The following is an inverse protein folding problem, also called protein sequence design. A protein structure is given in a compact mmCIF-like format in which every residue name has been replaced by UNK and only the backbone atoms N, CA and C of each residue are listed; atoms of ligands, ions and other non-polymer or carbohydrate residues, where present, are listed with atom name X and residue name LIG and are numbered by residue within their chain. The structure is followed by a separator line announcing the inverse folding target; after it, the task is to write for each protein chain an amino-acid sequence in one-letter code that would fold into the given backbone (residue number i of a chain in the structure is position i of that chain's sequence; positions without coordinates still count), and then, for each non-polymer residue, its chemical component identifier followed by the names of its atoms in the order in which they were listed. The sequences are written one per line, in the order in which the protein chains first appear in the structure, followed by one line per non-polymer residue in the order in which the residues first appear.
data_IF_334957805752
#
_entry.id   IF_334957805752
#
_cell.length_a   1.000
_cell.length_b   1.000
_cell.length_c   1.000
_cell.angle_alpha   90.00
_cell.angle_beta   90.00
_cell.angle_gamma   90.00
#
_symmetry.space_group_name_H-M   'P 1'
#
loop_
_entity.id
_entity.type
_entity.pdbx_description
1 polymer ?
#
# COMPACT_ATOMS: atom_id res chain seq x y z
N UNK A 1 -8.68 -5.47 -1.27
CA UNK A 1 -7.20 -5.62 -0.61
C UNK A 1 -6.15 -4.96 -1.54
N UNK A 2 -5.92 -4.89 -2.80
CA UNK A 2 -4.63 -3.78 -3.48
C UNK A 2 -5.60 -2.42 -3.54
N UNK A 3 -7.07 -2.58 -3.79
CA UNK A 3 -7.43 -0.94 -3.49
C UNK A 3 -7.52 -0.21 -2.05
N UNK A 4 -7.84 -1.22 -0.89
CA UNK A 4 -7.81 -0.38 0.19
C UNK A 4 -5.96 0.00 0.71
N UNK A 5 -5.40 -0.77 0.06
CA UNK A 5 -3.86 -0.70 0.55
C UNK A 5 -3.52 0.95 -0.05
N UNK A 6 -3.83 0.96 -0.92
CA UNK A 6 -3.14 1.83 -1.82
C UNK A 6 -4.25 3.07 -1.51
N UNK A 7 -5.63 3.00 -1.16
CA UNK A 7 -6.26 4.22 -0.59
C UNK A 7 -5.98 4.66 0.94
N UNK A 8 -5.18 3.73 1.73
CA UNK A 8 -5.15 4.20 2.79
C UNK A 8 -3.06 4.97 3.21
N UNK A 9 -2.50 4.49 1.71
CA UNK A 9 -1.61 4.96 1.29
C UNK A 9 -1.57 6.21 0.71
N UNK A 10 -2.78 6.44 -0.28
CA UNK A 10 -2.92 8.01 -0.89
C UNK A 10 -4.11 8.73 -0.21
N UNK A 11 -4.89 8.21 0.44
CA UNK A 11 -5.32 9.07 1.67
C UNK A 11 -4.47 9.71 2.98
N UNK A 12 -3.38 8.96 3.47
CA UNK A 12 -2.51 9.64 3.90
C UNK A 12 -2.11 10.98 3.69
N UNK A 13 -1.00 10.43 2.51
CA UNK A 13 -0.73 11.51 1.67
C UNK A 13 -1.66 12.61 1.39
N UNK A 14 -3.01 12.39 1.00
CA UNK A 14 -3.69 13.71 0.32
C UNK A 14 -4.07 14.14 1.52
N UNK A 15 -4.32 13.44 3.01
CA UNK A 15 -4.90 14.33 4.12
C UNK A 15 -3.40 15.18 4.77
N UNK A 16 -2.13 14.49 4.41
CA UNK A 16 -1.49 15.27 5.03
C UNK A 16 -1.03 16.92 4.02
N UNK A 17 -1.47 16.99 2.61
CA UNK A 17 -1.65 17.57 1.84
C UNK A 17 -2.63 18.52 2.51
N UNK A 18 -3.63 18.13 2.76
CA UNK A 18 -4.78 19.48 3.23
C UNK A 18 -4.32 19.93 4.54
N UNK A 19 -3.66 19.10 5.69
CA UNK A 19 -3.22 20.14 6.22
C UNK A 19 -2.05 20.87 5.76
N UNK A 20 -1.16 20.99 4.88
CA UNK A 20 -0.67 22.04 4.74
C UNK A 20 -1.39 22.80 3.71
N UNK A 21 -2.11 22.95 3.16
CA UNK A 21 -3.22 23.49 2.51
C UNK A 21 -4.13 24.45 3.84
N UNK A 22 -3.73 24.02 5.03
CA UNK A 22 -4.43 25.07 5.77
C UNK A 22 -5.72 24.61 6.00
N UNK A 23 -6.45 22.85 5.57
CA UNK A 23 -8.00 22.55 6.08
C UNK A 23 -7.36 21.53 7.03
N UNK A 24 -7.03 21.23 7.86
CA UNK A 24 -7.09 20.74 8.79
C UNK A 24 -8.46 19.33 9.27
N UNK A 25 -9.53 19.71 8.97
CA UNK A 25 -10.78 19.09 9.09
C UNK A 25 -10.66 18.11 7.85
N UNK A 26 -10.39 18.12 6.96
CA UNK A 26 -10.00 17.79 5.21
C UNK A 26 -9.10 16.69 5.57
N UNK A 27 -7.89 16.94 5.87
CA UNK A 27 -7.06 16.23 7.10
C UNK A 27 -7.40 15.44 7.87
N UNK A 28 -7.74 15.71 8.73
CA UNK A 28 -8.42 14.44 10.00
C UNK A 28 -9.78 13.43 8.56
N UNK A 29 -10.09 14.03 7.98
CA UNK A 29 -11.26 13.08 7.01
C UNK A 29 -10.55 12.04 6.44
N UNK A 30 -9.51 12.85 5.62
CA UNK A 30 -8.54 11.40 5.10
C UNK A 30 -7.70 10.60 5.67
N UNK A 31 -7.30 11.38 6.95
CA UNK A 31 -6.87 10.35 8.01
C UNK A 31 -7.75 9.20 8.90
N UNK A 32 -9.09 9.69 8.89
CA UNK A 32 -9.59 8.41 9.27
C UNK A 32 -10.20 7.71 8.26
N UNK A 33 -10.95 7.93 7.08
CA UNK A 33 -10.89 7.29 6.34
C UNK A 33 -10.13 6.06 5.72
N UNK A 34 -8.54 6.26 5.70
CA UNK A 34 -7.15 6.02 5.38
C UNK A 34 -7.08 5.06 6.64
N UNK A 35 -7.66 5.26 7.62
CA UNK A 35 -7.95 3.97 8.43
C UNK A 35 -8.74 3.20 8.50
N UNK A 36 -9.98 3.07 7.99
CA UNK A 36 -10.84 2.41 7.87
C UNK A 36 -10.51 1.65 6.66
N UNK A 37 -10.04 1.95 5.67
CA UNK A 37 -9.72 0.96 4.57
C UNK A 37 -8.80 0.03 4.97
N UNK A 38 -7.21 0.52 5.70
CA UNK A 38 -6.67 -0.88 6.23
C UNK A 38 -7.03 -1.07 7.57
N UNK A 39 -7.66 -0.97 8.44
CA UNK A 39 -8.18 -1.24 10.00
C UNK A 39 -8.93 -2.53 9.87
N UNK A 40 -10.06 -1.90 8.55
CA UNK A 40 -11.56 -2.81 8.41
C UNK A 40 -11.32 -3.69 7.31
N UNK A 41 -11.92 -2.78 5.93
CA UNK A 41 -12.12 -3.66 4.47
C UNK A 41 -10.33 -4.21 4.14
N UNK A 42 -9.22 -3.51 4.56
CA UNK A 42 -8.16 -5.10 4.07
C UNK A 42 -7.70 -5.43 5.49
N UNK A 43 -7.87 -5.79 6.42
CA UNK A 43 -7.74 -6.78 7.54
C UNK A 43 -8.99 -7.98 7.52
N UNK A 44 -10.24 -7.39 6.95
CA UNK A 44 -11.43 -8.09 6.65
C UNK A 44 -10.98 -9.20 5.17
N UNK A 45 -10.70 -8.59 4.35
CA UNK A 45 -10.56 -8.83 2.97
C UNK A 45 -8.73 -10.18 3.10
N UNK A 46 -8.36 -9.88 4.02
CA UNK A 46 -6.85 -10.56 4.52
C UNK A 46 -7.43 -11.78 5.01
N UNK A 47 -8.18 -11.60 6.50
CA UNK A 47 -8.91 -12.93 7.15
C UNK A 47 -9.39 -14.06 6.02
N UNK A 48 -10.74 -13.40 5.18
CA UNK A 48 -11.07 -13.77 4.69
C UNK A 48 -10.23 -15.11 3.47
N UNK A 49 -9.59 -14.15 2.88
CA UNK A 49 -8.31 -14.54 1.87
C UNK A 49 -7.36 -15.62 2.57
N UNK A 50 -7.13 -15.84 3.86
CA UNK A 50 -6.06 -16.77 4.28
C UNK A 50 -4.69 -16.19 4.51
N UNK A 51 -4.85 -15.00 4.09
CA UNK A 51 -3.36 -14.05 3.81
C UNK A 51 -2.24 -13.91 5.03
N UNK A 52 -2.43 -14.41 6.49
CA UNK A 52 -1.82 -14.41 7.53
C UNK A 52 -1.54 -16.06 7.79
N UNK A 53 -0.25 -16.75 7.69
CA UNK A 53 0.12 -17.94 8.08
C UNK A 53 0.91 -17.67 9.78
N UNK A 54 1.47 -18.87 9.58
CA UNK A 54 2.48 -19.15 10.93
C UNK A 54 3.51 -17.76 10.48
N UNK A 55 4.45 -17.70 11.36
CA UNK A 55 5.93 -16.57 11.49
C UNK A 55 6.70 -17.30 10.20
N UNK A 56 6.67 -18.64 9.89
CA UNK A 56 7.78 -19.38 8.91
C UNK A 56 7.30 -18.65 6.82
N UNK A 57 5.48 -19.77 7.47
CA UNK A 57 4.53 -19.55 6.28
C UNK A 57 5.14 -17.92 5.50
N UNK A 58 4.77 -16.74 6.49
CA UNK A 58 5.09 -15.22 6.43
C UNK A 58 6.17 -15.24 5.22
N UNK A 59 7.12 -15.61 6.46
CA UNK A 59 8.70 -15.31 5.46
C UNK A 59 8.81 -15.84 4.33
N UNK A 60 8.14 -17.03 4.30
CA UNK A 60 8.57 -17.92 2.66
C UNK A 60 7.68 -17.22 1.87
N UNK A 61 6.20 -16.25 1.90
CA UNK A 61 5.81 -15.36 1.34
C UNK A 61 6.56 -14.10 0.70
N UNK A 62 6.93 -13.28 1.83
CA UNK A 62 7.53 -12.54 1.52
C UNK A 62 9.27 -12.51 0.65
N UNK A 63 9.81 -13.31 1.43
CA UNK A 63 10.97 -13.70 0.66
C UNK A 63 10.79 -13.91 -1.13
N UNK A 64 9.62 -14.68 -1.83
CA UNK A 64 9.32 -14.71 -2.89
C UNK A 64 8.91 -13.96 -3.12
N UNK A 65 8.24 -12.44 -2.83
CA UNK A 65 7.65 -11.43 -3.33
C UNK A 65 9.01 -10.49 -3.69
N UNK A 66 10.09 -10.02 -2.43
CA UNK A 66 10.87 -9.72 -2.61
C UNK A 66 11.62 -9.88 -3.51
N UNK A 67 12.10 -11.22 -3.43
CA UNK A 67 13.29 -12.18 -4.64
C UNK A 67 12.53 -11.88 -6.17
N UNK A 68 11.30 -11.74 -6.39
CA UNK A 68 10.55 -11.20 -8.08
C UNK A 68 10.73 -10.10 -8.17
N UNK A 69 10.47 -9.11 -7.13
CA UNK A 69 10.91 -7.59 -7.19
C UNK A 69 11.97 -7.14 -7.42
N UNK A 70 13.10 -7.53 -6.40
CA UNK A 70 14.67 -7.29 -6.27
C UNK A 70 14.67 -7.92 -8.21
N UNK A 71 14.78 -9.36 -8.50
CA UNK A 71 15.50 -9.75 -9.63
C UNK A 71 14.84 -9.34 -11.24
N UNK A 72 13.29 -9.22 -11.07
CA UNK A 72 12.52 -8.90 -11.90
C UNK A 72 11.82 -7.59 -12.53
N UNK A 73 11.11 -7.42 -11.51
CA UNK A 73 10.48 -6.36 -11.29
C UNK A 73 10.93 -4.89 -11.22
N UNK A 74 11.76 -4.35 -10.72
CA UNK A 74 11.82 -3.25 -10.81
C UNK A 74 13.36 -3.06 -11.40
N UNK A 75 13.87 -3.99 -11.61
CA UNK A 75 15.11 -3.90 -13.12
C UNK A 75 14.59 -3.67 -14.27
N UNK A 76 13.40 -4.57 -14.32
CA UNK A 76 12.44 -4.80 -15.81
C UNK A 76 12.34 -3.22 -15.72
N UNK A 77 11.44 -2.53 -14.79
CA UNK A 77 10.96 -1.16 -14.89
C UNK A 77 11.99 -0.06 -14.77
N UNK A 78 13.31 -0.31 -14.92
CA UNK A 78 14.29 0.37 -14.05
C UNK A 78 14.82 0.41 -15.99
N UNK A 79 14.95 -0.71 -16.50
CA UNK A 79 15.49 -0.95 -17.85
C UNK A 79 14.25 0.00 -18.78
N UNK A 80 13.28 0.12 -18.50
CA UNK A 80 11.89 -0.16 -19.35
C UNK A 80 12.09 2.07 -19.06
N UNK A 81 12.40 2.49 -17.90
CA UNK A 81 12.46 3.57 -17.67
C UNK A 81 13.72 4.13 -18.33
N UNK A 82 14.89 3.61 -17.98
CA UNK A 82 15.75 4.00 -19.14
C UNK A 82 15.87 4.02 -20.74
N UNK A 83 15.11 3.43 -21.32
CA UNK A 83 14.91 3.31 -23.07
C UNK A 83 13.59 4.41 -23.21
N UNK A 84 12.87 4.36 -21.88
CA UNK A 84 11.73 6.01 -22.16
C UNK A 84 12.13 6.88 -22.11
N UNK A 85 13.38 7.33 -21.75
CA UNK A 85 14.26 8.64 -21.35
C UNK A 85 13.77 9.23 -19.75
N UNK A 86 12.74 8.51 -19.26
CA UNK A 86 12.62 8.94 -17.88
C UNK A 86 13.55 8.07 -16.72
N UNK A 87 14.74 9.28 -16.50
CA UNK A 87 16.11 8.22 -16.07
C UNK A 87 15.99 8.70 -14.62
N UNK A 88 15.58 9.34 -13.98
CA UNK A 88 14.80 9.38 -12.82
C UNK A 88 13.80 8.50 -11.89
N UNK A 89 13.25 8.10 -12.83
CA UNK A 89 12.38 6.84 -12.65
C UNK A 89 13.47 5.82 -12.94
N UNK A 90 13.87 5.75 -13.54
CA UNK A 90 15.17 4.32 -13.71
C UNK A 90 16.01 4.27 -12.42
N UNK A 91 16.47 5.69 -11.84
CA UNK A 91 17.09 5.39 -10.90
C UNK A 91 16.36 5.17 -9.56
N UNK A 92 15.34 5.35 -9.33
CA UNK A 92 14.37 5.14 -8.22
C UNK A 92 14.00 3.76 -8.25
N UNK A 93 13.67 3.08 -9.49
CA UNK A 93 13.46 1.63 -9.80
C UNK A 93 14.89 0.87 -9.41
N UNK A 94 15.92 1.49 -9.38
CA UNK A 94 16.93 0.56 -9.32
C UNK A 94 17.46 0.36 -7.71
N UNK A 95 17.19 1.98 -6.66
CA UNK A 95 17.17 1.92 -5.36
C UNK A 95 16.69 1.11 -5.20
N UNK A 96 14.68 0.90 -5.29
CA UNK A 96 14.14 0.14 -4.92
C UNK A 96 14.88 -0.87 -5.14
N UNK A 97 14.86 -1.68 -6.37
CA UNK A 97 15.31 -3.48 -6.46
C UNK A 97 16.21 -3.60 -5.38
N UNK A 98 17.82 -2.51 -4.94
CA UNK A 98 18.27 -3.13 -4.21
C UNK A 98 17.97 -2.95 -3.17
N UNK A 99 16.95 -2.24 -2.73
CA UNK A 99 16.45 -2.64 -1.31
C UNK A 99 15.35 -3.98 -0.80
N UNK A 100 14.95 -4.13 -1.65
CA UNK A 100 14.11 -5.89 -1.76
C UNK A 100 14.92 -7.05 -1.82
N UNK A 101 16.25 -6.23 -2.49
CA UNK A 101 17.82 -7.88 -2.13
C UNK A 101 17.58 -8.02 -0.79
N UNK A 102 17.65 -6.54 0.16
CA UNK A 102 18.08 -6.44 1.20
C UNK A 102 16.98 -7.06 2.24
N UNK A 103 15.69 -6.74 2.14
CA UNK A 103 14.37 -7.30 2.49
C UNK A 103 14.45 -8.49 3.28
N UNK A 104 14.56 -9.17 1.34
CA UNK A 104 14.52 -10.58 1.24
C UNK A 104 15.95 -11.37 1.55
N UNK A 105 17.00 -10.98 2.04
CA UNK A 105 17.79 -11.39 3.18
C UNK A 105 17.59 -11.43 4.34
N UNK A 106 17.15 -10.33 4.87
CA UNK A 106 16.64 -10.22 5.94
C UNK A 106 15.37 -11.20 6.52
N UNK A 107 14.97 -11.07 5.94
CA UNK A 107 13.82 -12.29 5.68
C UNK A 107 14.17 -13.98 5.79
N UNK A 108 15.30 -14.29 5.23
CA UNK A 108 16.11 -15.12 4.80
C UNK A 108 16.88 -15.68 5.95
N UNK A 109 17.42 -14.96 6.82
CA UNK A 109 18.10 -14.55 8.14
C UNK A 109 16.96 -15.04 9.21
N UNK A 110 15.93 -14.53 9.13
CA UNK A 110 14.91 -14.53 10.42
C UNK A 110 14.42 -15.95 10.15
N UNK A 111 14.00 -16.13 8.46
CA UNK A 111 13.37 -17.69 8.49
C UNK A 111 14.23 -18.80 9.32
N UNK A 112 15.72 -18.59 9.08
CA UNK A 112 16.33 -19.70 9.54
C UNK A 112 16.46 -19.51 11.02
N UNK A 113 16.32 -18.48 11.80
CA UNK A 113 16.26 -18.32 13.42
C UNK A 113 15.05 -18.77 13.47
N UNK A 114 13.41 -18.48 12.90
CA UNK A 114 12.24 -19.17 13.49
C UNK A 114 12.30 -20.98 13.18
N UNK A 115 12.95 -21.09 12.49
CA UNK A 115 12.79 -22.65 12.08
C UNK A 115 14.00 -23.35 13.13
N UNK A 116 15.37 -23.08 13.48
CA UNK A 116 15.99 -23.69 14.21
C UNK A 116 16.50 -22.92 15.83
N UNK A 117 15.76 -22.58 16.12
CA UNK A 117 16.39 -21.13 17.24
C UNK A 117 17.26 -20.59 17.35
N UNK A 118 18.39 -20.52 16.20
CA UNK A 118 19.93 -20.53 16.44
C UNK A 118 20.12 -19.02 15.67
N UNK A 119 21.05 -17.77 16.03
CA UNK A 119 21.54 -16.69 15.79
C UNK A 119 19.99 -15.70 16.26
N UNK A 120 20.05 -14.68 15.67
CA UNK A 120 19.53 -13.42 15.80
C UNK A 120 18.89 -12.85 14.98
N UNK A 121 17.89 -12.83 14.73
CA UNK A 121 16.85 -11.86 14.16
C UNK A 121 17.58 -10.42 13.79
N UNK A 122 17.43 -9.92 12.33
CA UNK A 122 17.82 -8.43 11.67
C UNK A 122 16.93 -7.42 12.22
N UNK A 123 17.63 -6.38 12.63
CA UNK A 123 17.13 -5.22 13.15
C UNK A 123 16.49 -4.84 11.75
N UNK A 124 15.53 -4.09 11.84
CA UNK A 124 14.90 -3.47 10.61
C UNK A 124 15.94 -2.64 9.79
N UNK A 125 15.58 -2.18 8.89
CA UNK A 125 16.86 -0.80 8.22
C UNK A 125 15.80 0.26 8.42
N UNK A 126 16.07 1.20 8.83
CA UNK A 126 15.50 2.77 8.97
C UNK A 126 15.23 3.45 7.54
N UNK A 127 13.96 3.24 7.36
CA UNK A 127 13.46 4.09 6.41
C UNK A 127 13.15 5.78 6.37
N UNK A 128 14.00 6.36 5.62
CA UNK A 128 13.79 7.62 4.93
C UNK A 128 13.22 7.77 4.80
N UNK A 129 12.49 8.49 5.52
CA UNK A 129 11.31 9.33 4.95
C UNK A 129 11.36 10.41 3.82
N UNK A 130 10.56 10.24 2.30
CA UNK A 130 10.21 10.84 1.16
C UNK A 130 9.20 12.04 1.86
N UNK A 131 9.68 13.60 1.93
CA UNK A 131 8.32 14.19 1.44
C UNK A 131 7.88 14.26 0.15
N UNK A 132 6.21 13.72 0.17
CA UNK A 132 5.70 13.84 -1.28
C UNK A 132 4.73 15.98 -1.66
N UNK A 133 5.21 16.32 -2.21
CA UNK A 133 4.57 17.23 -2.24
C UNK A 133 3.39 17.59 -3.13
N UNK A 134 2.69 17.78 -3.46
CA UNK A 134 1.81 18.40 -4.04
C UNK A 134 2.14 18.56 -5.95
N UNK A 135 2.31 18.22 -6.50
CA UNK A 135 3.22 18.16 -8.15
C UNK A 135 2.43 17.63 -9.12
N UNK A 136 2.56 18.15 -10.42
CA UNK A 136 2.45 17.34 -11.71
C UNK A 136 3.12 15.67 -12.02
N UNK A 137 3.46 14.82 -13.19
CA UNK A 137 3.83 13.91 -12.89
C UNK A 137 5.32 14.54 -13.23
N UNK A 138 6.23 13.88 -12.91
CA UNK A 138 7.97 14.18 -13.31
C UNK A 138 8.61 13.04 -14.44
N UNK A 139 6.98 12.01 -14.90
CA UNK A 139 7.64 11.27 -15.94
C UNK A 139 6.67 11.66 -17.52
N UNK A 140 6.81 11.34 -18.64
CA UNK A 140 6.41 11.85 -19.52
C UNK A 140 5.81 10.55 -20.53
N UNK A 141 6.81 9.22 -20.40
CA UNK A 141 6.18 8.08 -20.95
C UNK A 141 4.99 6.97 -20.27
N UNK A 142 4.18 6.73 -21.05
CA UNK A 142 2.82 6.02 -21.06
C UNK A 142 3.31 4.70 -19.93
N UNK A 143 4.08 4.33 -20.55
CA UNK A 143 4.93 2.90 -19.98
C UNK A 143 5.15 2.85 -18.41
N UNK A 144 6.14 3.86 -18.56
CA UNK A 144 6.85 4.23 -17.07
C UNK A 144 5.87 4.65 -16.07
N UNK A 145 5.04 5.53 -16.65
CA UNK A 145 3.36 5.90 -15.88
C UNK A 145 2.75 4.83 -15.46
N UNK A 146 2.25 4.01 -16.03
CA UNK A 146 2.18 2.52 -16.17
C UNK A 146 2.93 1.84 -14.76
N UNK A 147 4.28 1.74 -15.34
CA UNK A 147 5.02 1.11 -14.23
C UNK A 147 5.01 1.49 -12.58
N UNK A 148 4.96 3.04 -12.57
CA UNK A 148 5.34 3.66 -11.26
C UNK A 148 3.48 3.35 -10.37
N UNK A 149 2.10 3.14 -11.71
CA UNK A 149 0.97 2.85 -11.09
C UNK A 149 0.91 1.08 -10.48
N UNK A 150 1.60 0.13 -11.10
CA UNK A 150 2.33 -1.01 -10.71
C UNK A 150 2.55 -0.97 -9.33
N UNK A 151 3.81 -0.22 -9.18
CA UNK A 151 4.83 -0.42 -8.35
C UNK A 151 3.87 0.17 -6.85
N UNK A 152 3.55 1.13 -6.88
CA UNK A 152 2.94 1.74 -6.12
C UNK A 152 1.80 1.02 -5.68
N UNK A 153 0.58 0.48 -6.27
CA UNK A 153 0.02 -0.60 -5.66
C UNK A 153 0.41 -2.16 -4.96
N UNK A 154 2.19 -2.25 -5.47
CA UNK A 154 2.39 -3.04 -5.05
C UNK A 154 3.28 -2.82 -2.88
N UNK A 155 3.79 -1.85 -3.31
CA UNK A 155 4.37 -0.83 -2.44
C UNK A 155 3.37 -0.71 -0.97
N UNK A 156 2.46 -0.23 -1.29
CA UNK A 156 1.12 -0.30 -0.40
C UNK A 156 0.53 -1.78 0.10
N UNK A 157 0.47 -2.45 -0.63
CA UNK A 157 0.05 -3.73 -0.28
C UNK A 157 1.22 -4.77 0.65
N UNK A 158 2.46 -4.60 0.36
CA UNK A 158 3.65 -5.04 0.99
C UNK A 158 3.80 -4.07 2.26
N UNK A 159 3.52 -2.92 2.31
CA UNK A 159 3.17 -2.65 3.58
C UNK A 159 2.35 -2.98 4.70
N UNK A 160 0.81 -2.96 3.66
CA UNK A 160 -0.60 -4.01 4.39
C UNK A 160 -0.26 -4.87 5.02
N UNK A 161 0.38 -5.68 4.08
CA UNK A 161 0.89 -7.37 4.56
C UNK A 161 1.73 -7.51 5.59
N UNK A 162 2.60 -6.48 5.33
CA UNK A 162 4.05 -6.42 6.74
C UNK A 162 3.25 -6.07 8.03
N UNK A 163 2.99 -5.15 8.23
CA UNK A 163 1.75 -5.15 9.47
C UNK A 163 0.98 -6.14 9.71
N UNK A 164 0.89 -6.54 9.19
CA UNK A 164 -0.23 -7.76 9.46
C UNK A 164 0.46 -9.00 9.87
N UNK A 165 1.56 -9.18 9.17
CA UNK A 165 2.75 -10.50 9.62
C UNK A 165 3.42 -9.62 11.43
N UNK A 166 3.95 -8.62 11.23
CA UNK A 166 4.06 -7.53 12.32
C UNK A 166 2.90 -8.17 13.92
N UNK A 167 2.01 -7.87 13.52
CA UNK A 167 0.88 -8.62 14.27
C UNK A 167 1.23 -9.86 14.72
N UNK A 168 0.97 -11.08 13.53
CA UNK A 168 1.03 -12.40 14.19
C UNK A 168 1.84 -12.50 14.91
N UNK A 169 3.38 -11.75 14.30
CA UNK A 169 4.89 -11.83 15.15
C UNK A 169 4.53 -11.96 16.87
N UNK A 170 3.77 -10.10 16.57
CA UNK A 170 3.60 -10.25 18.50
C UNK A 170 2.68 -11.28 18.89
N UNK A 171 1.65 -11.42 18.36
CA UNK A 171 1.00 -12.83 19.11
C UNK A 171 1.39 -13.44 19.29
N UNK A 172 2.51 -14.17 18.54
CA UNK A 172 3.58 -15.20 18.46
C UNK A 172 4.85 -15.15 19.09
N UNK A 173 4.75 -14.10 20.22
CA UNK A 173 5.64 -14.07 21.08
C UNK A 173 7.22 -13.39 20.88
N UNK A 174 7.11 -13.03 19.36
CA UNK A 174 8.02 -13.13 18.78
C UNK A 174 8.63 -11.34 18.48
N UNK A 175 8.77 -10.47 19.55
CA UNK A 175 8.60 -9.18 19.29
C UNK A 175 10.19 -8.98 18.09
N UNK A 176 11.07 -9.67 18.26
CA UNK A 176 12.20 -8.77 17.21
C UNK A 176 11.61 -9.16 15.90
N UNK A 177 11.24 -10.61 15.48
CA UNK A 177 10.69 -10.47 14.12
C UNK A 177 9.15 -9.38 13.94
N UNK A 178 8.71 -9.19 14.89
CA UNK A 178 7.44 -7.99 14.57
C UNK A 178 8.38 -6.52 14.20
N UNK A 179 9.44 -6.16 14.73
CA UNK A 179 9.77 -5.10 14.77
C UNK A 179 10.52 -5.31 13.34
N UNK A 180 11.12 -6.14 12.78
CA UNK A 180 11.51 -6.18 11.24
C UNK A 180 10.58 -6.26 10.41
N UNK A 181 9.08 -6.58 10.84
CA UNK A 181 8.09 -6.71 9.64
C UNK A 181 7.98 -5.10 9.66
N UNK A 182 7.89 -4.39 10.72
CA UNK A 182 7.28 -2.99 11.18
C UNK A 182 8.36 -1.77 10.06
N UNK A 183 9.65 -2.14 10.75
CA UNK A 183 10.39 -1.31 9.51
C UNK A 183 10.51 -1.64 8.27
N UNK A 184 10.41 -2.97 7.71
CA UNK A 184 10.71 -2.87 6.14
C UNK A 184 8.98 -2.69 5.56
N UNK A 185 8.02 -2.76 6.62
CA UNK A 185 6.68 -1.95 6.11
C UNK A 185 7.04 -0.61 5.95
N UNK A 186 7.66 0.09 6.87
CA UNK A 186 8.03 1.59 6.92
C UNK A 186 9.16 2.00 5.51
N UNK A 187 9.63 1.30 5.07
CA UNK A 187 10.48 1.68 4.01
C UNK A 187 9.61 1.57 2.88
N UNK A 188 8.73 0.44 2.55
CA UNK A 188 7.67 -0.08 1.28
C UNK A 188 6.85 1.65 1.61
N UNK A 189 6.30 1.99 2.31
CA UNK A 189 5.37 3.24 2.50
C UNK A 189 6.35 4.59 2.47
N UNK A 190 7.06 4.81 3.40
CA UNK A 190 7.69 5.38 3.58
C UNK A 190 8.66 6.70 2.98
N UNK A 191 9.24 5.43 1.68
CA UNK A 191 10.07 5.54 0.75
C UNK A 191 10.02 5.22 -0.59
N UNK A 192 9.56 3.74 -0.95
CA UNK A 192 9.35 3.51 -2.20
C UNK A 192 7.96 3.88 -2.25
N UNK A 193 6.87 3.70 -2.04
CA UNK A 193 5.59 4.69 -2.33
C UNK A 193 5.78 5.81 -2.11
N UNK A 194 6.73 6.20 -1.27
CA UNK A 194 6.31 8.22 -1.61
C UNK A 194 7.04 8.34 -2.53
N UNK A 195 8.53 7.93 -2.79
CA UNK A 195 9.47 8.32 -3.91
C UNK A 195 8.78 8.03 -4.94
N UNK A 196 7.63 6.63 -5.32
CA UNK A 196 6.69 7.05 -6.52
C UNK A 196 6.13 7.61 -6.68
N UNK A 197 5.17 7.80 -5.72
CA UNK A 197 4.12 8.92 -5.63
C UNK A 197 4.80 10.12 -6.25
N UNK A 198 5.93 10.86 -5.84
CA UNK A 198 6.28 12.27 -5.55
C UNK A 198 6.50 12.42 -7.96
N UNK A 199 6.88 10.79 -7.99
CA UNK A 199 7.44 10.71 -10.03
C UNK A 199 6.26 10.82 -10.44
N UNK A 200 5.03 10.36 -10.24
CA UNK A 200 3.65 9.80 -10.71
C UNK A 200 3.19 10.96 -10.22
N UNK A 201 3.48 12.57 -9.27
CA UNK A 201 2.20 13.23 -9.22
C UNK A 201 1.21 13.02 -8.72
N UNK A 202 1.17 11.65 -7.78
CA UNK A 202 -0.01 11.32 -6.92
C UNK A 202 -0.60 12.19 -6.42
N UNK A 203 -0.13 13.55 -5.72
CA UNK A 203 -0.57 14.32 -4.66
C UNK A 203 -1.28 15.62 -5.64
N UNK A 204 -1.97 16.24 -5.37
CA UNK A 204 -2.75 17.24 -6.49
C UNK A 204 -2.86 18.67 -4.80
N UNK A 205 -3.51 19.39 -5.59
CA UNK A 205 -4.51 20.54 -4.69
C UNK A 205 -5.27 19.66 -3.57
N UNK A 206 -5.98 19.96 -2.40
CA UNK A 206 -6.86 19.34 -1.85
C UNK A 206 -7.87 19.18 -2.52
N UNK A 207 -8.76 20.35 -3.33
CA UNK A 207 -9.64 19.55 -4.38
C UNK A 207 -9.83 18.76 -4.87
N UNK A 208 -8.39 18.71 -5.98
CA UNK A 208 -8.31 18.24 -6.84
C UNK A 208 -8.36 16.31 -6.41
N UNK A 209 -7.36 16.00 -4.88
CA UNK A 209 -7.40 15.11 -4.30
C UNK A 209 -8.51 14.72 -3.73
N UNK A 210 -9.48 15.25 -3.09
CA UNK A 210 -10.97 15.18 -2.80
C UNK A 210 -11.79 14.75 -4.40
N UNK A 211 -11.89 15.43 -5.21
CA UNK A 211 -12.68 14.90 -6.89
C UNK A 211 -12.05 13.75 -7.02
N UNK A 212 -10.83 13.06 -6.84
CA UNK A 212 -10.21 11.98 -6.80
C UNK A 212 -10.47 11.05 -5.91
N UNK A 213 -10.53 11.00 -4.76
CA UNK A 213 -11.02 10.48 -3.75
C UNK A 213 -12.88 9.77 -4.05
N UNK A 214 -13.64 11.09 -4.32
CA UNK A 214 -15.37 11.00 -4.27
C UNK A 214 -15.53 9.85 -5.75
N UNK A 215 -14.58 10.19 -6.55
CA UNK A 215 -14.59 9.29 -8.15
C UNK A 215 -14.30 7.69 -7.53
N UNK A 216 -13.24 7.61 -6.94
CA UNK A 216 -12.95 6.29 -6.69
C UNK A 216 -13.90 5.41 -5.71
N UNK A 217 -14.07 6.49 -4.85
CA UNK A 217 -15.20 5.62 -3.88
C UNK A 217 -16.42 5.55 -4.30
N UNK A 218 -17.15 6.38 -5.22
CA UNK A 218 -18.10 6.26 -5.86
C UNK A 218 -17.98 4.54 -6.77
N UNK A 219 -17.21 4.52 -7.38
CA UNK A 219 -17.13 3.48 -8.51
C UNK A 219 -16.89 1.96 -7.30
N UNK A 220 -16.17 2.26 -6.49
CA UNK A 220 -16.06 1.00 -5.49
C UNK A 220 -17.37 0.64 -4.40
N UNK A 221 -18.00 2.34 -4.24
CA UNK A 221 -19.68 1.71 -3.64
C UNK A 221 -20.68 0.91 -4.72
N UNK A 222 -20.55 1.80 -6.22
CA UNK A 222 -21.66 0.94 -7.01
C UNK A 222 -21.53 0.06 -8.47
N UNK A 223 -20.10 0.10 -8.38
CA UNK A 223 -19.53 -0.73 -9.21
C UNK A 223 -18.69 -1.98 -9.10
N UNK A 224 -17.52 -1.72 -8.40
CA UNK A 224 -16.88 -2.86 -7.42
C UNK A 224 -17.00 -3.98 -7.03
N UNK A 225 -17.41 -3.48 -5.72
CA UNK A 225 -17.84 -4.44 -4.35
C UNK A 225 -18.98 -4.85 -5.10
N UNK A 226 -20.19 -4.47 -5.46
CA UNK A 226 -21.37 -5.06 -5.72
C UNK A 226 -20.96 -6.33 -6.86
N UNK A 227 -20.44 -5.80 -7.55
CA UNK A 227 -19.87 -6.97 -8.75
C UNK A 227 -18.95 -8.16 -7.98
N UNK A 228 -17.97 -7.77 -7.25
CA UNK A 228 -17.40 -8.91 -6.18
C UNK A 228 -18.74 -9.91 -5.28
N UNK A 229 -19.87 -8.80 -4.93
CA UNK A 229 -20.40 -9.17 -4.10
C UNK A 229 -21.30 -10.43 -4.57
N UNK A 230 -22.03 -10.33 -5.91
CA UNK A 230 -22.95 -10.99 -7.37
C UNK A 230 -21.66 -12.38 -7.01
N UNK A 231 -20.41 -11.91 -7.49
CA UNK A 231 -19.80 -13.24 -8.16
C UNK A 231 -19.82 -14.39 -6.84
N UNK A 232 -18.98 -13.89 -5.73
CA UNK A 232 -19.31 -14.57 -4.28
C UNK A 232 -20.26 -14.83 -4.14
N UNK A 233 -21.28 -14.49 -4.48
CA UNK A 233 -22.60 -15.15 -3.95
C UNK A 233 -22.99 -16.25 -4.89
N UNK A 234 -23.02 -15.95 -6.12
CA UNK A 234 -22.70 -17.13 -7.50
C UNK A 234 -21.95 -18.36 -6.79
N UNK A 235 -20.54 -18.28 -6.33
CA UNK A 235 -20.16 -19.63 -5.53
C UNK A 235 -20.28 -19.41 -4.53
N UNK A 236 -21.31 -19.64 -4.05
CA UNK A 236 -21.79 -19.90 -2.85
C UNK A 236 -21.20 -19.29 -1.72
N UNK A 237 -20.01 -18.29 -1.53
CA UNK A 237 -19.30 -17.67 -0.64
C UNK A 237 -20.02 -16.34 0.15
N UNK A 238 -21.04 -17.11 1.00
CA UNK A 238 -21.87 -16.11 1.44
C UNK A 238 -21.11 -15.02 2.83
N UNK A 239 -19.83 -15.60 3.30
CA UNK A 239 -19.10 -14.34 3.49
C UNK A 239 -18.34 -13.62 2.65
N UNK A 240 -17.89 -13.40 2.18
CA UNK A 240 -17.31 -12.69 0.97
C UNK A 240 -18.52 -12.32 0.22
N UNK A 241 -19.20 -12.65 -0.04
CA UNK A 241 -20.80 -11.77 0.07
C UNK A 241 -21.41 -11.21 0.96
N UNK A 242 -21.33 -10.75 2.01
CA UNK A 242 -21.39 -9.82 3.14
C UNK A 242 -20.53 -9.17 2.91
N UNK A 243 -18.79 -8.99 2.91
CA UNK A 243 -17.86 -8.30 3.12
C UNK A 243 -18.31 -7.46 2.34
N UNK A 244 -18.19 -7.76 0.85
CA UNK A 244 -18.41 -6.89 -0.08
C UNK A 244 -19.39 -6.15 -0.03
N UNK A 245 -20.62 -6.41 0.57
CA UNK A 245 -21.77 -5.60 0.39
C UNK A 245 -21.26 -4.44 1.78
N UNK A 246 -21.10 -4.97 2.73
CA UNK A 246 -20.66 -4.07 3.72
C UNK A 246 -19.64 -3.13 3.25
N UNK A 247 -18.48 -3.51 2.53
CA UNK A 247 -17.56 -2.20 1.89
C UNK A 247 -17.90 -1.56 1.05
N UNK A 248 -19.23 -2.03 0.54
CA UNK A 248 -19.40 -0.93 -0.77
C UNK A 248 -21.05 0.03 0.17
N UNK A 249 -21.44 -0.16 1.29
CA UNK A 249 -21.99 0.94 1.16
C UNK A 249 -20.96 1.43 2.49
N UNK A 250 -19.76 0.93 2.99
CA UNK A 250 -18.75 1.99 3.58
C UNK A 250 -17.95 3.32 2.81
N UNK A 251 -18.13 2.55 1.68
CA UNK A 251 -17.31 3.25 0.42
C UNK A 251 -18.28 4.44 0.08
N UNK A 252 -19.68 4.40 -0.03
CA UNK A 252 -20.93 4.73 -0.83
C UNK A 252 -21.08 6.26 1.03
N UNK A 253 -20.40 5.82 1.89
CA UNK A 253 -20.12 7.05 3.16
C UNK A 253 -19.20 7.76 3.23
N UNK A 254 -18.04 7.18 2.92
CA UNK A 254 -16.65 8.13 2.06
C UNK A 254 -16.72 9.29 1.32
N UNK A 255 -17.31 8.26 0.00
CA UNK A 255 -18.32 9.36 -1.46
C UNK A 255 -18.66 10.46 -0.63
N UNK A 256 -19.63 10.39 0.16
CA UNK A 256 -20.79 11.63 0.64
C UNK A 256 -19.72 12.59 2.01
N UNK A 257 -19.01 11.66 2.33
CA UNK A 257 -18.39 12.53 3.16
C UNK A 257 -17.36 13.45 2.81
N UNK A 258 -16.49 12.96 1.76
CA UNK A 258 -15.52 13.59 0.96
C UNK A 258 -16.43 15.01 0.07
N UNK A 259 -17.58 14.60 -0.38
CA UNK A 259 -18.34 15.16 -1.31
C UNK A 259 -18.53 16.34 -0.20
N UNK A 260 -19.02 16.17 0.96
CA UNK A 260 -19.65 17.28 1.98
C UNK A 260 -18.06 18.41 1.77
N UNK A 261 -17.03 17.41 2.53
CA UNK A 261 -15.95 18.24 2.53
C UNK A 261 -15.11 19.03 1.07
N UNK A 262 -15.53 18.96 -0.12
CA UNK A 262 -15.45 19.74 -1.19
C UNK A 262 -16.15 20.64 -1.23
N UNK A 263 -17.89 20.19 -0.99
CA UNK A 263 -18.75 21.81 -1.06
C UNK A 263 -18.64 22.98 -0.13
N UNK A 264 -17.42 22.15 1.39
CA UNK A 264 -17.20 23.23 2.07
C UNK A 264 -16.09 24.01 1.85
N UNK A 265 -14.76 23.66 1.02
CA UNK A 265 -13.92 24.15 0.21
C UNK A 265 -14.13 25.57 -0.50
N UNK A 266 -13.77 26.65 0.06
CA UNK A 266 -13.74 27.73 -0.47
C UNK A 266 -12.77 28.67 -1.06
#
# INVERSE_FOLDING_TARGET
MKGEAFAYASYSLFGTQADRETHPAVGRLFGTTAQTELNEHLHEAATLAGVVGTNAANLHQAIKGETYEHQVMYRGFADQARQDGDTNAAALFTEIAADEGRHRDAFRTALHVVNSGQGAIPAPQNAKTVPVPAGLPKVHAARTKTNLDTAMHGEALAYAKYMLFAAQAKKAGNPSLARLWEGTAAVELHEHFAGEAVLAGLVRTTKENLNKAITGERAEATTIYPGFAKQAKAASDTAAAAYFRNTAADEAKHAAAFQQALNQLH
#
